data_IF_768936393630
#
_entry.id   IF_768936393630
#
_cell.length_a   1.000
_cell.length_b   1.000
_cell.length_c   1.000
_cell.angle_alpha   90.00
_cell.angle_beta   90.00
_cell.angle_gamma   90.00
#
_symmetry.space_group_name_H-M   'P 1'
#
loop_
_entity.id
_entity.type
_entity.pdbx_description
1 polymer ?
#
# COMPACT_ATOMS: atom_id res chain seq x y z
N UNK A 1 0.46 -33.24 -52.06
CA UNK A 1 0.44 -31.52 -51.02
C UNK A 1 -0.07 -32.22 -49.48
N UNK A 2 0.62 -32.75 -48.28
CA UNK A 2 0.10 -33.00 -47.31
C UNK A 2 0.48 -31.53 -46.26
N UNK A 3 -0.50 -31.34 -45.58
CA UNK A 3 -0.80 -30.13 -44.86
C UNK A 3 -0.09 -30.43 -43.28
N UNK A 4 1.11 -29.87 -42.96
CA UNK A 4 1.48 -30.18 -41.86
C UNK A 4 0.45 -29.86 -40.84
N UNK A 5 0.01 -31.23 -39.98
CA UNK A 5 -0.78 -30.41 -38.67
C UNK A 5 -0.22 -29.99 -38.26
N UNK A 6 -0.75 -28.39 -37.63
CA UNK A 6 -0.59 -27.25 -36.84
C UNK A 6 -0.30 -28.44 -35.69
N UNK A 7 1.19 -28.46 -34.96
CA UNK A 7 1.30 -28.74 -33.53
C UNK A 7 0.31 -27.80 -32.51
N UNK A 8 -0.57 -28.63 -31.78
CA UNK A 8 -1.18 -27.94 -30.63
C UNK A 8 -0.11 -26.89 -29.62
N UNK A 9 -0.61 -25.86 -29.85
CA UNK A 9 -0.29 -24.70 -29.17
C UNK A 9 -0.18 -24.89 -27.93
N UNK A 10 0.94 -25.07 -27.18
CA UNK A 10 1.15 -25.74 -25.80
C UNK A 10 0.22 -24.48 -24.77
N UNK A 11 -0.90 -24.85 -24.11
CA UNK A 11 -1.55 -23.78 -23.41
C UNK A 11 -0.66 -23.35 -22.58
N UNK A 12 -0.38 -21.76 -22.77
CA UNK A 12 0.27 -21.07 -21.77
C UNK A 12 -0.19 -20.85 -20.27
N UNK A 13 0.65 -21.77 -19.29
CA UNK A 13 0.67 -21.60 -18.03
C UNK A 13 0.40 -20.32 -17.90
N UNK A 14 -0.93 -20.48 -16.34
CA UNK A 14 -1.18 -19.17 -16.05
C UNK A 14 0.11 -18.35 -15.79
N UNK A 15 -0.40 -17.21 -15.04
CA UNK A 15 0.82 -16.24 -14.59
C UNK A 15 0.70 -16.81 -13.13
N UNK A 16 1.55 -17.04 -12.49
CA UNK A 16 1.46 -16.99 -10.79
C UNK A 16 1.63 -15.87 -10.29
N UNK A 17 0.71 -15.35 -9.35
CA UNK A 17 0.79 -13.94 -8.88
C UNK A 17 1.15 -14.53 -7.18
N UNK A 18 2.28 -13.51 -6.90
CA UNK A 18 2.46 -13.60 -5.58
C UNK A 18 2.29 -12.65 -4.84
N UNK A 19 2.09 -12.98 -3.42
CA UNK A 19 1.36 -12.10 -2.67
C UNK A 19 1.47 -10.38 -2.84
N UNK A 20 2.27 -9.70 -3.45
CA UNK A 20 1.96 -8.35 -3.38
C UNK A 20 1.17 -8.12 -4.74
N UNK A 21 1.09 -9.01 -5.59
CA UNK A 21 0.25 -8.82 -6.86
C UNK A 21 -0.85 -9.32 -7.04
N UNK A 22 -1.57 -10.10 -6.05
CA UNK A 22 -2.78 -9.84 -5.51
C UNK A 22 -4.36 -9.09 -5.63
N UNK A 23 -3.59 -7.64 -5.86
CA UNK A 23 -4.67 -6.80 -5.98
C UNK A 23 -5.32 -7.24 -7.78
N UNK A 24 -4.04 -8.15 -8.58
CA UNK A 24 -4.93 -8.34 -10.45
C UNK A 24 -5.69 -9.95 -9.82
N UNK A 25 -5.95 -10.36 -8.61
CA UNK A 25 -6.39 -11.78 -8.57
C UNK A 25 -7.96 -11.83 -9.06
N UNK A 26 -8.26 -10.23 -8.91
CA UNK A 26 -10.20 -10.31 -9.63
C UNK A 26 -10.24 -9.96 -11.14
N UNK A 27 -11.07 -11.02 -11.62
CA UNK A 27 -11.70 -10.31 -12.82
C UNK A 27 -11.72 -9.54 -12.99
N UNK A 28 -12.53 -8.41 -12.29
CA UNK A 28 -12.92 -7.02 -12.54
C UNK A 28 -11.96 -6.32 -11.73
N UNK A 29 -10.57 -6.72 -11.68
CA UNK A 29 -9.34 -5.69 -11.55
C UNK A 29 -9.28 -4.41 -12.37
N UNK A 30 -9.24 -3.62 -12.11
CA UNK A 30 -8.96 -1.98 -12.85
C UNK A 30 -7.83 -1.27 -12.20
N UNK A 31 -7.28 -0.44 -13.38
CA UNK A 31 -5.99 0.44 -12.42
C UNK A 31 -6.67 1.18 -11.66
N UNK A 32 -7.47 2.20 -11.88
CA UNK A 32 -7.83 3.21 -11.10
C UNK A 32 -8.48 2.05 -9.29
N UNK A 33 -9.04 1.16 -9.76
CA UNK A 33 -9.38 0.05 -8.17
C UNK A 33 -8.66 0.34 -6.82
N UNK A 34 -7.05 0.31 -7.04
CA UNK A 34 -6.10 0.34 -5.94
C UNK A 34 -5.91 1.77 -5.43
N UNK A 35 -6.34 2.69 -6.71
CA UNK A 35 -5.61 4.09 -6.26
C UNK A 35 -6.86 4.60 -5.54
N UNK A 36 -8.21 4.31 -5.99
CA UNK A 36 -9.84 4.70 -4.88
C UNK A 36 -9.73 3.77 -3.78
N UNK A 37 -8.92 2.66 -3.85
CA UNK A 37 -9.28 2.03 -2.64
C UNK A 37 -8.35 2.67 -1.44
N UNK A 38 -7.14 2.98 -1.96
CA UNK A 38 -5.91 3.69 -0.72
C UNK A 38 -7.08 5.01 -0.31
N UNK A 39 -7.31 5.91 -1.10
CA UNK A 39 -7.75 7.29 -0.33
C UNK A 39 -9.25 6.48 0.27
N UNK A 40 -10.11 5.43 -0.07
CA UNK A 40 -10.98 5.01 0.66
C UNK A 40 -10.40 4.48 2.02
N UNK A 41 -9.69 3.82 2.35
CA UNK A 41 -8.27 3.33 3.70
C UNK A 41 -8.24 4.54 4.08
N UNK A 42 -7.68 5.68 3.59
CA UNK A 42 -6.76 6.58 4.26
C UNK A 42 -8.28 7.28 4.95
N UNK A 43 -9.05 7.77 4.54
CA UNK A 43 -10.45 8.54 4.38
C UNK A 43 -11.08 8.03 5.76
N UNK A 44 -11.42 6.14 5.32
CA UNK A 44 -12.55 5.83 6.66
C UNK A 44 -11.68 5.36 8.11
N UNK A 45 -10.65 5.25 7.44
CA UNK A 45 -9.49 4.98 9.12
C UNK A 45 -9.76 6.43 9.99
N UNK A 46 -9.37 7.44 9.12
CA UNK A 46 -9.37 8.71 9.99
C UNK A 46 -10.88 9.28 10.79
N UNK A 47 -11.59 8.68 9.67
CA UNK A 47 -13.21 9.10 10.13
C UNK A 47 -13.93 8.24 11.71
N UNK A 48 -13.41 6.86 11.37
CA UNK A 48 -13.93 5.91 12.04
C UNK A 48 -12.69 5.61 13.40
N UNK A 49 -11.69 6.25 13.44
CA UNK A 49 -10.59 6.96 14.93
C UNK A 49 -11.14 7.64 15.23
N UNK A 50 -12.23 8.83 14.49
CA UNK A 50 -12.64 10.27 15.15
C UNK A 50 -13.58 9.94 15.15
N UNK A 51 -14.72 8.80 14.89
CA UNK A 51 -15.78 8.78 15.73
C UNK A 51 -15.66 7.71 17.13
N UNK A 52 -14.39 6.81 16.81
CA UNK A 52 -14.34 6.01 18.02
C UNK A 52 -13.61 7.15 19.28
N UNK A 53 -13.45 8.26 19.29
CA UNK A 53 -12.51 9.47 19.81
C UNK A 53 -13.92 9.81 20.08
N UNK A 54 -14.45 10.49 19.58
CA UNK A 54 -15.74 11.14 20.18
C UNK A 54 -16.85 10.05 20.57
N UNK A 55 -16.92 9.31 20.33
CA UNK A 55 -18.12 8.50 21.62
C UNK A 55 -17.38 8.29 22.69
N UNK A 56 -16.04 7.88 22.57
CA UNK A 56 -15.60 7.44 23.70
C UNK A 56 -15.56 8.83 24.61
N UNK A 57 -15.15 10.26 24.30
CA UNK A 57 -15.09 11.27 25.06
C UNK A 57 -16.76 11.60 25.51
N UNK A 58 -17.33 11.68 24.81
CA UNK A 58 -19.11 11.39 24.74
C UNK A 58 -19.57 10.81 26.42
N UNK A 59 -19.00 9.20 26.16
CA UNK A 59 -19.07 8.41 27.18
C UNK A 59 -18.10 8.20 28.14
N UNK A 60 -17.30 9.07 28.62
CA UNK A 60 -16.33 9.24 29.52
C UNK A 60 -17.25 10.42 30.35
N UNK A 61 -17.38 11.71 29.94
CA UNK A 61 -17.89 13.15 29.93
C UNK A 61 -19.62 12.55 30.77
N UNK A 62 -20.29 11.89 30.47
CA UNK A 62 -21.27 11.02 30.91
C UNK A 62 -21.25 10.23 32.17
N UNK A 63 -19.87 9.92 32.07
CA UNK A 63 -19.91 8.86 33.40
C UNK A 63 -19.02 9.82 34.37
N UNK A 64 -18.73 11.03 34.24
CA UNK A 64 -17.79 12.29 34.91
C UNK A 64 -16.45 11.87 35.21
N UNK A 65 -15.75 11.42 34.32
CA UNK A 65 -14.68 11.37 33.80
C UNK A 65 -13.62 12.86 33.89
N UNK A 66 -12.44 13.28 34.08
CA UNK A 66 -11.88 14.48 34.08
C UNK A 66 -11.73 14.91 32.46
N UNK A 67 -11.74 16.14 32.49
CA UNK A 67 -11.47 17.16 31.72
C UNK A 67 -9.77 17.06 31.49
N UNK A 68 -9.08 16.84 30.21
CA UNK A 68 -8.07 17.36 29.96
C UNK A 68 -7.42 19.07 29.67
N UNK A 69 -6.69 19.42 29.72
CA UNK A 69 -6.53 21.27 29.41
C UNK A 69 -6.87 21.29 27.63
N UNK A 70 -7.15 20.44 27.14
CA UNK A 70 -7.19 20.21 25.51
C UNK A 70 -9.04 20.46 25.31
N UNK A 71 -9.24 19.82 26.19
CA UNK A 71 -10.87 19.64 26.34
C UNK A 71 -11.41 18.22 26.37
N UNK A 72 -10.84 17.32 25.36
CA UNK A 72 -10.68 16.45 26.20
C UNK A 72 -11.17 15.07 27.23
N UNK A 73 -11.63 14.08 26.95
CA UNK A 73 -11.70 13.47 28.66
C UNK A 73 -10.35 12.66 28.84
N UNK A 74 -10.27 13.15 29.80
CA UNK A 74 -8.79 11.83 30.32
C UNK A 74 -9.58 10.54 31.24
N UNK A 75 -8.50 9.74 30.44
CA UNK A 75 -9.43 7.96 30.62
C UNK A 75 -8.65 7.54 31.83
N UNK A 76 -7.18 7.92 32.37
CA UNK A 76 -5.93 7.63 32.77
C UNK A 76 -5.74 6.39 31.76
N UNK A 77 -4.42 5.72 32.30
CA UNK A 77 -3.38 5.24 31.33
C UNK A 77 -4.13 4.17 30.49
N UNK A 78 -4.27 3.09 31.36
CA UNK A 78 -5.66 1.84 30.61
C UNK A 78 -6.34 2.06 29.95
N UNK A 79 -7.53 2.80 30.30
CA UNK A 79 -8.17 2.74 29.43
C UNK A 79 -8.21 3.86 28.30
N UNK A 80 -7.47 4.72 28.41
CA UNK A 80 -6.14 5.92 27.09
C UNK A 80 -6.03 4.90 26.37
N UNK A 81 -4.76 4.31 26.52
CA UNK A 81 -4.47 2.82 26.17
C UNK A 81 -5.10 2.09 25.34
N UNK A 82 -6.20 1.55 26.10
CA UNK A 82 -7.16 0.70 25.87
C UNK A 82 -8.03 1.21 24.20
N UNK A 83 -8.50 3.08 24.96
CA UNK A 83 -9.07 3.14 23.47
C UNK A 83 -8.06 3.52 22.13
N UNK A 84 -6.63 3.93 22.58
CA UNK A 84 -5.71 3.97 21.21
C UNK A 84 -5.70 3.14 20.48
N UNK A 85 -5.34 1.90 21.16
CA UNK A 85 -5.10 0.42 20.51
C UNK A 85 -6.40 0.31 19.59
N UNK A 86 -8.00 0.46 20.44
CA UNK A 86 -8.89 0.07 19.87
C UNK A 86 -9.17 0.76 18.13
N UNK A 87 -8.82 2.17 18.50
CA UNK A 87 -8.83 2.89 17.51
C UNK A 87 -7.79 2.82 16.13
N UNK A 88 -6.94 2.03 16.53
CA UNK A 88 -6.07 1.49 15.38
C UNK A 88 -6.12 0.38 15.17
N UNK A 89 -6.73 -0.69 15.99
CA UNK A 89 -7.71 -2.09 15.31
C UNK A 89 -8.90 -1.72 14.59
N UNK A 90 -10.10 -0.80 14.63
CA UNK A 90 -10.64 -0.63 13.62
C UNK A 90 -10.41 -0.39 12.36
N UNK A 91 -9.06 -0.32 12.05
CA UNK A 91 -8.57 -0.20 10.48
C UNK A 91 -8.97 -2.09 10.10
N UNK A 92 -9.00 -2.92 10.01
CA UNK A 92 -8.83 -4.15 10.39
C UNK A 92 -10.22 -4.26 9.61
N UNK A 93 -11.45 -4.10 9.80
CA UNK A 93 -13.06 -3.58 9.60
C UNK A 93 -12.12 -3.08 7.85
N UNK A 94 -11.88 -1.70 8.01
CA UNK A 94 -11.92 -0.91 6.70
C UNK A 94 -11.08 -1.24 5.98
N UNK A 95 -10.27 -1.99 5.98
CA UNK A 95 -9.18 -2.28 5.34
C UNK A 95 -9.76 -3.62 4.79
N UNK A 96 -10.53 -4.68 5.03
CA UNK A 96 -11.39 -5.56 4.76
C UNK A 96 -12.57 -5.32 3.48
N UNK A 97 -13.47 -4.18 4.06
CA UNK A 97 -14.43 -3.35 3.54
C UNK A 97 -13.87 -3.30 2.17
N UNK A 98 -12.28 -2.10 2.08
CA UNK A 98 -11.53 -1.95 0.91
C UNK A 98 -11.79 -2.83 -0.41
N UNK A 99 -10.89 -3.91 0.24
CA UNK A 99 -10.65 -5.44 -0.57
C UNK A 99 -11.72 -6.28 -1.13
N UNK A 100 -13.61 -6.00 -0.16
CA UNK A 100 -13.94 -6.31 -0.78
C UNK A 100 -15.30 -6.06 -1.77
N UNK A 101 -15.11 -4.33 -1.42
CA UNK A 101 -16.35 -3.37 -2.08
C UNK A 101 -15.50 -2.86 -3.51
N UNK A 102 -14.19 -2.09 -3.21
CA UNK A 102 -13.43 -1.67 -3.99
C UNK A 102 -12.73 -2.18 -4.89
N UNK A 103 -12.05 -2.90 -4.35
CA UNK A 103 -11.05 -4.32 -4.57
C UNK A 103 -11.64 -5.38 -5.70
N UNK A 104 -12.82 -5.61 -5.25
CA UNK A 104 -13.92 -6.47 -5.79
C UNK A 104 -13.28 -7.87 -5.73
N UNK A 105 -12.76 -8.43 -4.45
CA UNK A 105 -12.12 -9.74 -4.27
C UNK A 105 -12.61 -10.62 -3.35
N UNK A 106 -12.46 -11.49 -2.60
CA UNK A 106 -12.63 -12.01 -1.55
C UNK A 106 -11.73 -10.89 -0.35
N UNK A 107 -12.56 -10.51 0.92
CA UNK A 107 -11.57 -10.07 1.52
C UNK A 107 -10.04 -10.84 2.35
N UNK A 108 -10.20 -11.88 2.73
CA UNK A 108 -9.24 -12.61 3.47
C UNK A 108 -7.76 -12.79 1.90
N UNK A 109 -8.04 -12.37 0.92
CA UNK A 109 -6.93 -12.46 0.01
C UNK A 109 -5.66 -11.32 0.20
N UNK A 110 -6.29 -10.09 1.02
CA UNK A 110 -5.55 -9.27 1.99
C UNK A 110 -4.76 -9.88 2.90
N UNK A 111 -5.25 -11.04 3.46
CA UNK A 111 -4.28 -12.08 4.71
C UNK A 111 -2.91 -12.92 4.38
N UNK A 112 -3.28 -13.49 3.07
CA UNK A 112 -2.80 -14.46 2.40
C UNK A 112 -2.83 -14.57 1.28
N UNK A 113 -2.45 -15.30 0.52
CA UNK A 113 -2.71 -16.07 -1.40
C UNK A 113 -3.47 -16.62 -1.11
N UNK A 114 -3.78 -18.08 0.53
CA UNK A 114 -4.75 -17.98 0.24
C UNK A 114 -6.43 -18.15 0.47
N UNK A 115 -5.80 -16.83 0.61
CA UNK A 115 -7.37 -16.03 0.88
C UNK A 115 -7.93 -15.73 2.14
N UNK A 116 -7.20 -15.96 3.43
CA UNK A 116 -7.17 -16.18 4.76
C UNK A 116 -6.15 -16.45 5.62
N UNK A 117 -6.01 -16.12 6.78
CA UNK A 117 -5.15 -16.27 7.78
C UNK A 117 -4.85 -17.68 8.01
N UNK A 118 -3.70 -18.03 7.68
CA UNK A 118 -3.20 -19.37 7.96
C UNK A 118 -2.59 -19.57 9.56
N UNK A 119 -3.74 -20.02 10.48
CA UNK A 119 -3.71 -19.64 12.03
C UNK A 119 -2.77 -20.60 12.37
N UNK A 120 -2.42 -22.06 11.82
CA UNK A 120 -1.06 -22.74 11.96
C UNK A 120 0.06 -22.31 11.81
N UNK A 121 0.09 -21.61 10.65
CA UNK A 121 1.22 -20.79 10.81
C UNK A 121 1.81 -19.52 11.29
N UNK A 122 0.67 -18.81 11.62
CA UNK A 122 0.52 -17.55 12.35
C UNK A 122 1.04 -18.03 14.10
N UNK A 123 0.57 -19.48 14.80
CA UNK A 123 1.01 -19.92 16.46
C UNK A 123 2.47 -20.23 15.74
N UNK A 124 3.19 -20.45 14.83
CA UNK A 124 4.45 -21.46 14.83
C UNK A 124 5.12 -19.94 14.79
N UNK A 125 4.41 -18.67 13.92
CA UNK A 125 5.44 -17.56 14.06
C UNK A 125 5.33 -16.96 15.51
N UNK A 126 4.58 -17.31 16.03
CA UNK A 126 4.37 -16.78 17.32
C UNK A 126 5.40 -17.35 18.26
N UNK A 127 5.16 -18.94 18.53
CA UNK A 127 5.78 -19.78 19.00
C UNK A 127 7.50 -19.18 18.70
N UNK A 128 7.63 -18.68 17.64
CA UNK A 128 9.41 -18.42 17.21
C UNK A 128 9.86 -17.15 17.77
N UNK A 129 8.56 -15.90 17.39
CA UNK A 129 8.92 -15.09 17.88
C UNK A 129 9.01 -14.58 19.84
N UNK A 130 8.20 -15.49 20.38
CA UNK A 130 8.11 -15.07 22.01
C UNK A 130 9.32 -15.63 22.67
N UNK A 131 10.25 -16.75 22.28
CA UNK A 131 11.63 -17.08 23.27
C UNK A 131 12.90 -15.58 22.06
N UNK A 132 12.76 -15.24 21.18
CA UNK A 132 13.26 -14.64 20.73
C UNK A 132 13.43 -13.53 21.31
N UNK A 133 12.44 -12.51 21.59
CA UNK A 133 12.13 -11.10 21.38
C UNK A 133 12.39 -11.18 22.89
N UNK A 134 11.77 -12.60 23.77
CA UNK A 134 12.06 -12.39 25.37
C UNK A 134 13.54 -12.55 25.76
N UNK A 135 14.25 -13.15 24.70
CA UNK A 135 15.91 -12.99 25.47
C UNK A 135 15.90 -12.33 25.19
N UNK A 136 15.56 -11.41 23.60
CA UNK A 136 16.34 -9.71 23.42
C UNK A 136 15.86 -8.57 24.41
N UNK A 137 14.59 -8.19 24.86
CA UNK A 137 13.66 -7.97 25.83
C UNK A 137 14.61 -7.79 27.24
N UNK A 138 14.91 -9.43 27.67
CA UNK A 138 15.84 -9.52 28.93
C UNK A 138 16.93 -8.91 29.00
N UNK A 139 17.88 -8.83 27.73
CA UNK A 139 18.89 -8.64 27.65
C UNK A 139 19.47 -7.08 27.75
N UNK A 140 17.56 -6.00 27.81
CA UNK A 140 17.99 -4.91 28.22
C UNK A 140 18.16 -4.39 29.60
N UNK A 141 17.78 -5.92 30.57
CA UNK A 141 18.26 -5.64 32.09
C UNK A 141 19.33 -5.62 32.22
N UNK A 142 20.35 -6.19 31.33
CA UNK A 142 21.90 -6.29 31.60
C UNK A 142 22.58 -5.04 30.84
N UNK A 143 21.97 -3.78 30.48
CA UNK A 143 22.48 -2.56 30.30
C UNK A 143 22.94 -2.05 31.52
N UNK A 144 23.95 -0.88 31.42
CA UNK A 144 23.74 -0.02 32.45
C UNK A 144 23.25 0.83 32.26
N UNK A 145 21.99 1.08 33.53
CA UNK A 145 21.18 2.09 33.71
C UNK A 145 21.81 3.17 34.13
N UNK A 146 21.49 4.21 33.35
CA UNK A 146 21.81 5.39 33.77
C UNK A 146 21.36 6.21 34.83
N UNK A 147 21.95 6.89 35.79
CA UNK A 147 21.57 7.72 36.97
C UNK A 147 20.02 8.20 37.08
N UNK A 148 19.17 7.25 35.67
CA UNK A 148 17.61 7.41 36.09
C UNK A 148 17.22 7.13 36.96
N UNK A 149 15.95 7.79 38.23
CA UNK A 149 15.33 7.87 38.57
C UNK A 149 14.59 5.76 39.23
N UNK A 150 14.99 5.13 40.21
CA UNK A 150 14.88 4.07 40.20
C UNK A 150 13.08 3.59 39.44
N UNK A 151 12.78 2.85 38.78
CA UNK A 151 11.58 2.35 37.58
C UNK A 151 10.64 2.16 39.13
N UNK A 152 9.85 1.98 39.36
CA UNK A 152 8.89 1.32 40.29
C UNK A 152 7.77 0.77 39.94
N UNK A 153 7.74 -0.31 40.99
CA UNK A 153 6.82 -1.62 40.27
C UNK A 153 5.16 -0.92 40.25
N UNK A 154 4.30 -1.11 39.45
CA UNK A 154 2.15 -1.21 39.35
C UNK A 154 1.74 -1.01 40.15
N UNK A 155 2.33 -2.51 40.99
CA UNK A 155 1.80 -3.18 41.42
C UNK A 155 0.63 -4.06 40.68
N UNK A 156 0.17 -5.23 41.36
CA UNK A 156 -0.39 -6.00 40.74
C UNK A 156 -2.49 -5.41 40.42
N UNK A 157 -2.65 -4.46 40.87
CA UNK A 157 -4.08 -3.56 40.99
C UNK A 157 -3.90 -3.18 39.48
N UNK A 158 -2.54 -2.59 38.96
CA UNK A 158 -2.68 -2.29 37.70
C UNK A 158 -2.60 -2.91 36.45
N UNK A 159 -1.27 -3.60 37.19
CA UNK A 159 -0.77 -4.43 35.66
C UNK A 159 -1.71 -5.70 35.12
N UNK A 160 -2.10 -6.08 36.32
CA UNK A 160 -3.38 -7.17 36.21
C UNK A 160 -4.32 -7.22 34.86
N UNK A 161 -5.27 -5.99 35.60
CA UNK A 161 -6.12 -5.18 34.04
C UNK A 161 -5.40 -5.16 32.85
N UNK A 162 -4.15 -4.22 33.04
CA UNK A 162 -3.62 -3.89 31.81
C UNK A 162 -2.97 -4.60 31.20
N UNK A 163 -2.40 -5.96 31.71
CA UNK A 163 -1.95 -7.05 30.78
C UNK A 163 -2.94 -8.06 30.30
N UNK A 164 -4.50 -7.73 31.15
CA UNK A 164 -5.60 -8.96 30.43
C UNK A 164 -6.16 -7.97 29.16
N UNK A 165 -6.04 -6.45 28.93
CA UNK A 165 -5.91 -5.95 28.23
C UNK A 165 -5.29 -5.61 26.48
N UNK A 166 -3.81 -5.76 26.99
CA UNK A 166 -2.98 -5.59 26.50
C UNK A 166 -3.05 -7.14 25.31
N UNK A 167 -3.04 -7.93 26.24
CA UNK A 167 -3.11 -9.60 25.20
C UNK A 167 -4.17 -9.45 24.50
N UNK A 168 -5.54 -8.80 24.40
CA UNK A 168 -6.40 -8.63 23.96
C UNK A 168 -6.01 -8.02 22.54
N UNK A 169 -5.68 -6.27 23.24
CA UNK A 169 -6.00 -5.03 21.85
C UNK A 169 -4.65 -5.25 21.70
N UNK A 170 -3.55 -5.72 21.61
CA UNK A 170 -2.56 -5.35 20.95
C UNK A 170 -2.02 -6.20 19.89
N UNK A 171 -2.52 -7.52 19.70
CA UNK A 171 -2.20 -8.45 18.59
C UNK A 171 -3.28 -7.97 17.92
N UNK A 172 -4.80 -7.42 17.82
CA UNK A 172 -5.35 -6.49 16.90
C UNK A 172 -4.28 -5.32 16.33
N UNK A 173 -4.12 -4.49 17.35
CA UNK A 173 -3.50 -3.18 16.78
C UNK A 173 -2.66 -3.80 15.70
N UNK A 174 -1.34 -4.76 16.50
CA UNK A 174 -0.08 -4.79 15.48
C UNK A 174 -0.77 -5.92 13.80
N UNK A 175 -1.74 -6.69 13.98
CA UNK A 175 -2.72 -7.07 12.74
C UNK A 175 -2.81 -6.00 11.95
N UNK A 176 -3.61 -4.81 12.76
CA UNK A 176 -4.28 -4.10 11.78
C UNK A 176 -3.26 -3.00 10.89
N UNK A 177 -2.25 -2.89 11.74
CA UNK A 177 -0.93 -1.90 11.10
C UNK A 177 -0.25 -3.35 10.03
N UNK A 178 -0.28 -4.39 10.09
CA UNK A 178 0.19 -5.26 9.08
C UNK A 178 -0.52 -5.52 8.18
N UNK A 179 -2.32 -4.89 8.12
CA UNK A 179 -3.12 -5.22 6.92
C UNK A 179 -2.82 -4.23 6.51
N UNK A 180 -2.71 -2.55 6.97
CA UNK A 180 -2.98 -1.73 5.98
C UNK A 180 -1.56 -1.38 5.33
N UNK A 181 -0.01 -1.68 5.71
CA UNK A 181 0.80 -0.92 5.18
C UNK A 181 1.51 -2.45 4.54
N UNK A 182 1.63 -3.60 5.20
CA UNK A 182 2.15 -4.85 4.66
C UNK A 182 1.00 -5.67 3.27
N UNK A 183 -0.11 -5.26 3.76
CA UNK A 183 -1.59 -5.84 3.01
C UNK A 183 -2.07 -5.32 1.84
N UNK A 184 -2.77 -3.73 2.47
CA UNK A 184 -3.41 -3.11 1.87
C UNK A 184 -2.42 -2.28 0.55
N UNK A 185 -1.67 -1.19 1.15
CA UNK A 185 -0.92 -0.92 0.57
C UNK A 185 0.39 -1.10 -0.66
N UNK A 186 0.80 -2.74 0.13
CA UNK A 186 1.65 -3.12 -0.33
C UNK A 186 1.27 -4.07 -2.05
N UNK A 187 0.15 -4.32 -1.57
CA UNK A 187 -1.15 -4.90 -3.07
C UNK A 187 -1.49 -4.05 -4.01
N UNK A 188 -1.68 -2.99 -3.66
CA UNK A 188 -2.10 -1.49 -4.28
C UNK A 188 -0.83 -1.04 -5.24
N UNK A 189 0.13 -1.33 -4.98
CA UNK A 189 1.45 -0.64 -5.08
C UNK A 189 1.81 -1.50 -6.07
N UNK A 190 1.53 -3.02 -5.99
CA UNK A 190 1.79 -4.31 -6.35
C UNK A 190 0.72 -4.37 -7.89
N UNK A 191 -0.48 -3.85 -7.72
CA UNK A 191 -1.33 -3.65 -8.92
C UNK A 191 -0.33 -3.53 -10.36
N UNK A 192 0.57 -2.41 -9.97
CA UNK A 192 0.80 -1.39 -10.70
C UNK A 192 2.51 -1.92 -11.64
N UNK A 193 3.20 -2.76 -9.95
CA UNK A 193 4.59 -2.96 -10.13
C UNK A 193 5.00 -4.29 -9.97
N UNK A 194 5.70 -5.06 -10.76
CA UNK A 194 6.42 -6.22 -10.61
C UNK A 194 7.10 -6.68 -9.45
N UNK A 195 7.88 -5.80 -9.45
CA UNK A 195 8.91 -5.92 -8.71
C UNK A 195 8.06 -5.54 -7.32
N UNK A 196 8.61 -6.09 -5.85
CA UNK A 196 7.78 -6.37 -4.55
C UNK A 196 8.68 -4.51 -3.71
N UNK A 197 9.69 -4.12 -4.20
CA UNK A 197 10.73 -3.66 -3.77
C UNK A 197 9.86 -1.75 -2.96
N UNK A 198 9.30 -1.84 -4.79
CA UNK A 198 8.94 -0.16 -5.05
C UNK A 198 7.58 -0.38 -4.36
N UNK A 199 6.81 -1.55 -3.50
CA UNK A 199 5.61 -1.72 -2.29
C UNK A 199 6.53 -1.66 -0.79
N UNK A 200 7.71 -2.22 -0.80
CA UNK A 200 7.76 -2.51 0.41
C UNK A 200 8.83 -1.51 1.39
N UNK A 201 9.89 -0.66 0.30
CA UNK A 201 10.50 0.32 1.14
C UNK A 201 9.48 1.90 1.16
N UNK A 202 8.78 2.15 0.33
CA UNK A 202 7.81 3.26 0.47
C UNK A 202 7.24 3.28 1.73
N UNK A 203 6.32 1.87 1.82
CA UNK A 203 5.78 1.17 2.83
C UNK A 203 5.89 1.76 4.09
N UNK A 204 7.71 0.75 4.19
CA UNK A 204 8.31 1.26 5.36
C UNK A 204 8.52 2.43 5.90
N UNK A 205 8.71 3.63 5.01
CA UNK A 205 8.78 4.95 5.62
C UNK A 205 7.72 5.73 6.10
N UNK A 206 6.38 4.88 5.33
CA UNK A 206 5.14 5.60 5.72
C UNK A 206 5.04 5.30 6.79
N UNK A 207 5.36 3.67 7.28
CA UNK A 207 5.14 2.89 8.84
C UNK A 207 6.00 3.84 9.79
N UNK A 208 7.32 3.81 9.71
CA UNK A 208 7.91 5.14 10.56
C UNK A 208 7.64 5.81 10.64
N UNK A 209 6.83 6.56 9.41
CA UNK A 209 6.55 8.25 9.83
C UNK A 209 5.39 8.05 10.52
N UNK A 210 4.55 7.40 10.50
CA UNK A 210 3.15 7.24 11.39
C UNK A 210 3.47 6.67 12.55
N UNK A 211 4.89 6.38 13.02
CA UNK A 211 5.15 6.33 14.58
C UNK A 211 5.73 7.64 15.30
N UNK A 212 5.97 8.44 14.21
CA UNK A 212 6.60 9.70 14.69
C UNK A 212 8.19 9.89 13.99
N UNK A 213 9.14 11.11 14.07
CA UNK A 213 10.27 11.64 13.90
C UNK A 213 11.08 10.31 14.46
N UNK A 214 10.97 10.75 15.81
CA UNK A 214 11.66 10.05 17.38
C UNK A 214 13.10 10.43 17.16
N UNK A 215 14.30 9.44 17.32
CA UNK A 215 15.31 9.68 17.20
C UNK A 215 15.92 9.01 15.65
N UNK A 216 16.98 9.15 15.65
CA UNK A 216 17.44 8.84 14.09
C UNK A 216 17.65 7.13 14.02
N UNK A 217 18.05 7.03 15.02
CA UNK A 217 17.79 5.08 15.43
C UNK A 217 16.61 4.22 15.13
N UNK A 218 15.73 4.84 16.23
CA UNK A 218 14.33 4.23 15.91
C UNK A 218 13.65 4.75 15.21
N UNK A 219 14.12 5.64 14.06
CA UNK A 219 13.20 5.56 12.84
C UNK A 219 13.70 4.83 12.17
N UNK A 220 15.13 4.35 11.81
CA UNK A 220 15.42 3.95 11.04
C UNK A 220 15.32 2.37 11.32
N UNK A 221 15.28 1.83 12.50
CA UNK A 221 14.82 0.65 13.05
C UNK A 221 13.10 0.33 12.49
N UNK A 222 12.18 1.20 12.75
CA UNK A 222 11.03 0.90 11.63
C UNK A 222 11.12 0.98 10.63
N UNK A 223 11.70 1.84 10.18
CA UNK A 223 11.96 0.87 8.53
C UNK A 223 12.20 -0.15 8.27
N UNK A 224 14.00 -0.51 9.11
CA UNK A 224 14.86 -1.41 8.44
C UNK A 224 13.17 -3.08 8.86
N UNK A 225 12.49 -2.70 10.15
CA UNK A 225 11.79 -3.76 10.75
C UNK A 225 10.36 -3.76 9.68
N UNK A 226 9.90 -2.75 9.13
CA UNK A 226 8.95 -2.51 7.74
C UNK A 226 9.15 -3.31 6.86
N UNK A 227 10.87 -2.92 6.17
CA UNK A 227 11.05 -3.83 5.13
C UNK A 227 11.10 -5.51 5.23
N UNK A 228 12.01 -5.44 6.11
CA UNK A 228 11.91 -6.98 6.74
C UNK A 228 10.91 -7.73 6.91
N UNK A 229 9.54 -7.35 7.89
CA UNK A 229 8.47 -7.70 7.48
C UNK A 229 7.81 -7.71 6.41
N UNK A 230 7.80 -6.64 5.82
CA UNK A 230 7.06 -6.54 4.20
C UNK A 230 7.60 -7.53 3.34
N UNK A 231 9.15 -8.34 3.45
CA UNK A 231 9.70 -9.14 2.87
C UNK A 231 9.32 -10.92 3.20
N UNK A 232 9.40 -10.77 4.74
CA UNK A 232 8.45 -12.03 5.17
C UNK A 232 7.23 -12.51 4.22
N UNK A 233 6.82 -11.36 4.69
CA UNK A 233 5.00 -11.29 4.04
C UNK A 233 5.16 -11.94 2.57
N UNK A 234 5.97 -11.21 1.94
CA UNK A 234 6.11 -11.38 0.53
C UNK A 234 6.74 -13.29 0.04
N UNK A 235 7.80 -13.16 1.12
CA UNK A 235 8.52 -14.41 0.86
C UNK A 235 7.45 -15.76 1.39
N UNK A 236 6.50 -15.33 2.42
CA UNK A 236 5.80 -16.56 2.83
C UNK A 236 4.16 -16.68 2.58
N UNK A 237 4.12 -15.72 1.60
CA UNK A 237 2.60 -15.75 0.70
C UNK A 237 1.08 -15.14 2.17
N UNK A 238 1.80 -14.39 3.15
CA UNK A 238 0.68 -13.96 3.99
C UNK A 238 1.57 -13.46 5.18
N UNK A 239 0.32 -12.50 5.89
CA UNK A 239 1.00 -11.39 7.08
C UNK A 239 1.44 -12.26 8.42
N UNK A 240 1.09 -13.75 8.34
CA UNK A 240 1.07 -14.32 9.33
C UNK A 240 2.84 -14.13 10.21
N UNK A 241 3.80 -13.76 9.54
CA UNK A 241 5.52 -13.61 9.75
C UNK A 241 5.11 -12.47 10.63
N UNK A 242 4.86 -11.33 9.88
CA UNK A 242 4.61 -10.31 10.15
C UNK A 242 4.49 -10.11 11.53
N UNK A 243 2.37 -10.15 11.44
CA UNK A 243 1.97 -10.23 12.01
C UNK A 243 2.36 -10.78 13.59
N UNK A 244 2.84 -12.05 14.01
CA UNK A 244 3.59 -12.80 15.20
C UNK A 244 4.45 -12.14 15.08
N UNK A 245 5.54 -11.32 14.51
CA UNK A 245 6.66 -10.90 15.02
C UNK A 245 6.07 -9.53 15.56
N UNK A 246 5.22 -8.90 15.43
CA UNK A 246 4.70 -7.28 15.30
C UNK A 246 3.99 -7.27 16.97
N UNK A 247 3.15 -8.50 17.04
CA UNK A 247 2.53 -8.49 18.08
C UNK A 247 2.87 -9.58 19.45
N UNK A 248 4.15 -10.01 19.07
CA UNK A 248 4.69 -10.25 20.46
C UNK A 248 5.83 -9.18 20.69
N UNK A 249 6.56 -8.29 19.69
CA UNK A 249 7.20 -7.27 20.09
C UNK A 249 6.36 -6.11 20.56
N UNK A 250 5.28 -5.69 20.29
CA UNK A 250 4.39 -5.17 20.97
C UNK A 250 4.11 -5.38 22.63
N UNK A 251 3.61 -6.49 22.77
CA UNK A 251 2.94 -6.74 24.01
C UNK A 251 4.05 -7.03 24.92
N UNK A 252 5.28 -7.41 24.55
CA UNK A 252 6.68 -7.38 25.27
C UNK A 252 6.72 -5.82 25.46
N UNK A 253 7.03 -5.04 24.86
CA UNK A 253 6.99 -3.65 25.02
C UNK A 253 6.04 -3.09 25.93
N UNK A 254 4.81 -2.94 25.74
CA UNK A 254 3.65 -2.07 26.63
C UNK A 254 3.06 -3.38 27.84
N UNK A 255 3.59 -4.52 27.55
CA UNK A 255 4.06 -5.75 28.62
C UNK A 255 4.99 -4.40 29.87
N UNK A 256 6.35 -4.21 29.55
CA UNK A 256 7.30 -3.07 30.48
C UNK A 256 6.94 -2.28 30.81
N UNK A 257 5.82 -1.29 30.22
CA UNK A 257 5.89 -0.26 30.56
C UNK A 257 4.57 -0.61 31.27
N UNK A 258 3.27 -1.38 31.61
CA UNK A 258 2.26 -1.51 32.07
C UNK A 258 3.15 -2.02 33.63
N UNK A 259 4.22 -2.65 33.94
CA UNK A 259 4.94 -3.12 34.90
C UNK A 259 5.17 -1.90 35.48
N UNK A 260 6.04 -0.79 34.63
CA UNK A 260 6.36 0.44 35.83
C UNK A 260 5.27 1.65 35.97
N UNK A 261 5.02 1.80 37.13
CA UNK A 261 4.10 3.67 37.80
C UNK A 261 4.17 4.47 36.55
N UNK A 262 2.82 4.63 35.91
CA UNK A 262 3.39 5.67 35.19
C UNK A 262 3.93 5.44 33.45
N UNK A 263 4.32 4.06 33.71
CA UNK A 263 4.94 4.05 32.09
C UNK A 263 3.31 4.10 30.97
N UNK A 264 2.55 3.71 31.08
CA UNK A 264 1.56 3.49 29.97
C UNK A 264 1.06 5.36 29.57
N UNK A 265 1.63 6.02 30.82
CA UNK A 265 1.34 7.37 30.26
C UNK A 265 2.18 8.07 29.36
N UNK A 266 3.72 7.42 29.03
CA UNK A 266 4.36 8.00 28.06
C UNK A 266 3.82 8.57 26.72
N UNK A 267 4.25 9.49 26.20
CA UNK A 267 3.86 9.90 24.52
C UNK A 267 4.89 9.12 23.78
N UNK A 268 5.83 8.84 24.27
CA UNK A 268 7.32 7.85 23.80
C UNK A 268 6.64 6.42 22.55
N UNK A 269 6.87 6.87 21.89
CA UNK A 269 6.67 5.50 20.55
C UNK A 269 7.89 4.92 20.44
N UNK A 270 7.72 3.63 19.62
CA UNK A 270 8.96 2.93 18.93
C UNK A 270 9.90 3.66 18.41
N UNK A 271 9.77 4.95 18.03
CA UNK A 271 10.71 6.02 17.13
C UNK A 271 11.32 6.50 18.27
N UNK A 272 10.98 6.68 19.22
CA UNK A 272 12.16 7.60 20.20
C UNK A 272 12.89 6.56 20.74
N UNK A 273 12.96 5.26 20.51
CA UNK A 273 14.51 3.93 21.12
C UNK A 273 15.70 4.54 21.00
N UNK A 274 16.22 4.94 22.37
CA UNK A 274 17.35 5.10 21.96
C UNK A 274 18.90 3.56 20.92
N UNK A 275 19.93 3.93 20.40
CA UNK A 275 20.62 3.25 20.10
C UNK A 275 20.93 1.88 20.54
N UNK A 276 20.87 1.48 22.28
CA UNK A 276 21.30 0.34 22.82
C UNK A 276 20.09 -0.61 22.41
N UNK A 277 18.41 -0.18 22.46
CA UNK A 277 17.08 -1.06 22.20
C UNK A 277 17.11 -1.35 21.29
N UNK A 278 17.70 -0.25 20.02
CA UNK A 278 17.81 -0.70 18.47
C UNK A 278 18.74 -2.01 18.16
N UNK A 279 19.85 -1.68 18.80
CA UNK A 279 21.21 -2.56 18.59
C UNK A 279 20.37 -4.57 19.09
N UNK A 280 19.51 -3.95 20.46
CA UNK A 280 18.85 -5.47 20.70
C UNK A 280 17.76 -5.90 19.52
N UNK A 281 16.83 -5.33 19.02
CA UNK A 281 15.82 -4.80 18.23
C UNK A 281 16.00 -5.99 16.78
N UNK A 282 17.29 -5.37 16.05
CA UNK A 282 18.05 -5.87 15.13
C UNK A 282 18.66 -7.22 15.32
N UNK A 283 19.16 -7.50 16.52
CA UNK A 283 19.67 -8.97 16.63
C UNK A 283 18.41 -10.04 16.69
N UNK A 284 17.04 -9.34 17.49
CA UNK A 284 15.87 -10.13 17.60
C UNK A 284 15.54 -10.25 16.16
N UNK A 285 15.11 -9.20 15.28
CA UNK A 285 14.78 -9.31 13.97
C UNK A 285 15.57 -10.06 12.98
N UNK A 286 16.97 -10.55 12.90
CA UNK A 286 17.68 -11.43 12.27
C UNK A 286 17.17 -12.36 12.96
N UNK A 287 17.43 -12.56 14.33
CA UNK A 287 17.07 -13.92 14.80
C UNK A 287 15.99 -14.93 14.42
N UNK A 288 14.95 -14.10 14.22
CA UNK A 288 13.56 -14.13 14.14
C UNK A 288 13.23 -14.52 12.48
N UNK A 289 13.68 -13.72 11.74
CA UNK A 289 14.00 -13.90 10.36
C UNK A 289 14.55 -14.94 9.97
N UNK A 290 16.09 -15.38 10.75
CA UNK A 290 16.66 -16.35 9.89
C UNK A 290 16.09 -18.13 10.38
N UNK A 291 15.15 -17.79 11.86
CA UNK A 291 14.16 -19.20 12.39
C UNK A 291 12.87 -19.48 11.62
N UNK A 292 12.14 -18.38 10.96
CA UNK A 292 10.98 -18.17 10.07
C UNK A 292 11.31 -18.73 8.97
N UNK A 293 12.51 -18.34 8.05
CA UNK A 293 12.75 -18.44 6.47
C UNK A 293 13.61 -19.69 6.76
N UNK A 294 13.96 -20.48 8.07
CA UNK A 294 14.24 -22.13 8.34
C UNK A 294 13.09 -22.58 8.21
N UNK A 295 12.17 -22.45 8.49
CA UNK A 295 10.55 -23.00 9.24
C UNK A 295 10.22 -22.93 7.98
N UNK A 296 9.93 -21.93 7.32
CA UNK A 296 9.33 -22.32 5.65
C UNK A 296 10.24 -22.73 4.60
N UNK A 297 11.45 -23.00 4.86
CA UNK A 297 12.36 -24.16 3.90
C UNK A 297 11.79 -25.73 4.31
N UNK A 298 11.70 -26.05 5.47
CA UNK A 298 11.07 -27.36 6.22
C UNK A 298 9.50 -27.20 6.06
N UNK A 299 8.81 -26.22 5.98
CA UNK A 299 7.17 -26.15 5.49
C UNK A 299 7.37 -25.62 4.89
N UNK A 300 7.13 -25.74 3.37
CA UNK A 300 6.97 -24.27 2.44
C UNK A 300 5.32 -23.91 2.52
N UNK A 301 5.15 -22.62 2.80
CA UNK A 301 3.87 -22.36 2.84
C UNK A 301 3.35 -21.75 1.74
N UNK A 302 2.01 -22.09 1.05
CA UNK A 302 1.82 -21.23 0.07
C UNK A 302 2.12 -19.95 -0.87
N UNK A 303 2.88 -19.54 -1.44
CA UNK A 303 3.03 -18.63 -1.88
C UNK A 303 3.05 -17.51 -2.80
N UNK A 304 1.99 -18.35 -3.84
CA UNK A 304 1.12 -17.80 -5.21
C UNK A 304 0.03 -18.80 -5.70
N UNK A 305 -0.77 -17.56 -6.46
CA UNK A 305 -2.07 -18.19 -6.96
C UNK A 305 -1.59 -17.78 -8.72
N UNK A 306 -2.79 -18.73 -9.70
CA UNK A 306 -2.78 -18.64 -10.86
C UNK A 306 -3.57 -17.41 -10.55
N UNK A 307 -3.24 -16.02 -11.89
CA UNK A 307 -3.98 -15.47 -12.25
C UNK A 307 -5.13 -15.39 -13.18
N UNK A 308 -6.02 -14.93 -12.83
CA UNK A 308 -7.47 -15.01 -13.38
C UNK A 308 -7.41 -15.48 -14.88
N UNK A 309 -7.93 -16.35 -15.19
CA UNK A 309 -8.16 -16.66 -16.59
C UNK A 309 -8.63 -15.65 -17.95
N UNK A 310 -8.06 -14.94 -18.97
CA UNK A 310 -8.47 -14.19 -19.78
C UNK A 310 -9.87 -14.30 -19.59
N UNK A 311 -10.71 -13.59 -20.48
CA UNK A 311 -12.26 -13.77 -20.26
C UNK A 311 -11.80 -14.58 -21.64
N UNK A 312 -13.27 -15.04 -21.82
CA UNK A 312 -13.06 -16.67 -23.63
C UNK A 312 -13.18 -15.38 -24.58
N UNK A 313 -12.25 -15.41 -25.28
CA UNK A 313 -12.43 -14.23 -26.74
C UNK A 313 -13.85 -14.73 -27.14
N UNK A 314 -14.66 -13.52 -27.39
CA UNK A 314 -16.26 -13.55 -28.27
C UNK A 314 -15.82 -14.40 -29.16
N UNK A 315 -17.18 -15.26 -29.57
CA UNK A 315 -17.51 -16.16 -30.70
C UNK A 315 -16.74 -15.76 -32.05
N UNK A 316 -16.20 -15.92 -32.62
CA UNK A 316 -15.82 -15.44 -33.91
C UNK A 316 -17.17 -14.94 -34.83
N UNK A 317 -17.23 -13.87 -34.52
CA UNK A 317 -18.53 -13.58 -35.66
C UNK A 317 -18.37 -14.52 -37.15
N UNK A 318 -19.59 -14.71 -37.19
CA UNK A 318 -19.57 -16.15 -38.16
C UNK A 318 -19.57 -14.66 -39.60
N UNK A 319 -18.52 -14.94 -40.55
CA UNK A 319 -18.40 -14.59 -41.64
C UNK A 319 -19.81 -15.16 -42.36
N UNK A 320 -20.69 -14.46 -42.63
CA UNK A 320 -21.82 -14.82 -43.31
C UNK A 320 -20.77 -14.55 -44.71
N UNK A 321 -21.07 -15.97 -45.30
CA UNK A 321 -20.72 -16.02 -47.24
C UNK A 321 -21.53 -14.68 -47.65
N UNK A 322 -20.76 -14.24 -48.69
CA UNK A 322 -21.27 -13.78 -48.91
C UNK A 322 -22.75 -13.79 -50.13
N UNK A 323 -23.73 -13.13 -49.92
CA UNK A 323 -25.18 -14.06 -50.20
C UNK A 323 -24.90 -14.73 -51.49
N UNK A 324 -25.36 -15.13 -52.33
CA UNK A 324 -25.52 -15.65 -54.17
C UNK A 324 -26.68 -14.94 -54.46
N UNK A 325 -26.37 -13.45 -54.34
CA UNK A 325 -27.50 -12.96 -55.68
C UNK A 325 -26.72 -12.58 -56.82
N UNK A 326 -27.04 -13.46 -57.73
CA UNK A 326 -26.48 -13.00 -59.39
C UNK A 326 -27.52 -11.89 -59.23
N UNK A 327 -27.51 -10.46 -58.79
CA UNK A 327 -28.11 -9.38 -58.92
C UNK A 327 -27.29 -8.87 -60.60
N UNK A 328 -28.30 -8.34 -61.29
CA UNK A 328 -27.15 -7.83 -62.32
C UNK A 328 -26.21 -6.22 -62.23
N UNK A 329 -25.53 -5.81 -62.73
CA UNK A 329 -24.49 -4.94 -62.14
C UNK A 329 -25.36 -3.63 -62.32
N UNK A 330 -25.65 -3.05 -60.77
CA UNK A 330 -26.27 -1.33 -60.96
C UNK A 330 -24.85 -1.21 -61.96
N UNK A 331 -25.33 -0.46 -63.24
CA UNK A 331 -24.71 0.58 -63.65
C UNK A 331 -24.41 1.60 -62.90
N UNK A 332 -23.13 2.24 -62.93
CA UNK A 332 -23.31 3.58 -62.14
C UNK A 332 -24.30 4.76 -62.95
N UNK A 333 -24.89 4.68 -62.03
CA UNK A 333 -25.99 6.14 -62.29
C UNK A 333 -25.20 6.82 -61.10
N UNK A 334 -24.92 8.03 -61.72
CA UNK A 334 -24.13 9.48 -60.46
C UNK A 334 -25.67 9.71 -60.27
N UNK A 335 -25.40 9.62 -58.74
CA UNK A 335 -26.82 10.21 -57.95
C UNK A 335 -26.24 10.87 -56.78
N UNK A 336 -26.15 12.14 -57.07
CA UNK A 336 -25.91 13.58 -55.85
C UNK A 336 -26.04 12.72 -54.44
N UNK A 337 -24.70 12.78 -54.01
CA UNK A 337 -24.64 12.64 -52.37
C UNK A 337 -25.37 13.95 -51.63
N UNK A 338 -26.27 13.49 -51.17
CA UNK A 338 -27.00 14.98 -49.99
C UNK A 338 -26.13 15.00 -48.67
N UNK A 339 -24.98 15.69 -48.54
CA UNK A 339 -24.36 16.08 -46.99
C UNK A 339 -25.42 16.50 -46.38
N UNK A 340 -25.73 15.47 -45.33
CA UNK A 340 -26.66 16.00 -43.97
C UNK A 340 -25.33 16.31 -42.54
N UNK A 341 -25.10 17.23 -43.31
CA UNK A 341 -24.89 18.18 -41.69
C UNK A 341 -25.92 18.36 -40.77
N UNK A 342 -25.98 17.99 -39.69
CA UNK A 342 -26.97 18.78 -38.67
C UNK A 342 -26.45 19.65 -37.82
N UNK A 343 -25.89 20.52 -37.88
CA UNK A 343 -25.51 21.28 -36.54
C UNK A 343 -27.15 21.42 -35.80
N UNK A 344 -26.59 21.12 -34.17
CA UNK A 344 -27.89 21.07 -33.09
C UNK A 344 -28.09 22.91 -33.39
N UNK A 345 -29.51 23.75 -33.40
CA UNK A 345 -29.80 24.96 -33.25
C UNK A 345 -29.83 25.47 -31.76
N UNK A 346 -28.25 26.39 -31.37
CA UNK A 346 -28.65 27.05 -30.63
C UNK A 346 -29.64 28.05 -30.09
N UNK A 347 -30.61 28.39 -30.19
CA UNK A 347 -31.58 30.05 -29.92
C UNK A 347 -31.14 31.04 -29.99
N UNK A 348 -31.13 31.98 -30.94
CA UNK A 348 -31.14 33.38 -30.65
C UNK A 348 -32.30 33.61 -30.66
N UNK A 349 -33.09 34.80 -30.19
CA UNK A 349 -34.23 35.58 -30.14
C UNK A 349 -33.93 36.36 -31.09
N UNK A 350 -34.63 36.76 -31.98
CA UNK A 350 -35.17 37.30 -33.62
C UNK A 350 -35.43 38.99 -32.65
N UNK A 351 -34.91 40.05 -34.00
CA UNK A 351 -35.90 41.31 -33.56
C UNK A 351 -36.86 41.36 -35.13
N UNK A 352 -37.61 42.29 -35.19
CA UNK A 352 -38.64 42.47 -36.05
C UNK A 352 -40.38 41.88 -35.50
N UNK A 353 -41.15 43.09 -35.37
CA UNK A 353 -41.25 44.49 -35.56
C UNK A 353 -42.38 45.18 -35.14
N UNK A 354 -42.48 46.51 -34.96
CA UNK A 354 -43.33 47.29 -35.17
C UNK A 354 -43.76 48.14 -33.37
N UNK A 355 -44.28 48.92 -33.48
CA UNK A 355 -44.75 50.00 -32.25
C UNK A 355 -44.42 50.91 -31.72
N UNK A 356 -44.42 52.33 -32.34
CA UNK A 356 -44.50 53.41 -31.58
C UNK A 356 -44.24 53.72 -29.75
N UNK A 357 -42.67 54.77 -29.45
CA UNK A 357 -43.27 55.44 -29.02
C UNK A 357 -41.93 56.23 -28.30
N UNK A 358 -41.25 57.50 -28.23
CA UNK A 358 -40.89 58.45 -27.56
C UNK A 358 -39.31 58.00 -26.59
N UNK A 359 -38.60 58.54 -26.49
CA UNK A 359 -37.61 59.20 -25.19
C UNK A 359 -35.98 59.14 -24.92
N UNK A 360 -35.56 59.99 -25.74
CA UNK A 360 -34.13 60.70 -25.01
C UNK A 360 -32.92 59.68 -25.07
N UNK A 361 -31.87 59.73 -25.88
CA UNK A 361 -30.62 60.24 -25.62
C UNK A 361 -29.83 58.98 -25.14
N UNK A 362 -28.52 59.22 -25.82
CA UNK A 362 -27.00 59.15 -24.82
C UNK A 362 -26.40 57.76 -25.48
N UNK A 363 -25.33 58.22 -26.35
CA UNK A 363 -23.68 58.37 -26.92
C UNK A 363 -23.64 56.46 -27.33
N UNK A 364 -23.09 56.52 -28.32
CA UNK A 364 -21.72 55.47 -29.05
C UNK A 364 -20.64 56.16 -29.30
N UNK A 365 -19.23 55.99 -29.47
CA UNK A 365 -18.72 54.90 -30.40
C UNK A 365 -17.81 53.74 -30.11
N UNK A 366 -18.11 52.60 -30.93
CA UNK A 366 -17.74 52.07 -32.07
C UNK A 366 -16.09 51.89 -32.67
N UNK A 367 -15.88 50.76 -33.04
CA UNK A 367 -14.44 50.36 -33.48
C UNK A 367 -13.75 50.36 -34.44
N UNK A 368 -12.76 49.91 -34.59
CA UNK A 368 -11.10 50.13 -35.88
C UNK A 368 -11.08 48.47 -35.60
N UNK A 369 -10.32 47.93 -37.14
CA UNK A 369 -10.91 46.97 -37.63
C UNK A 369 -9.71 45.96 -38.23
N UNK A 370 -10.08 44.64 -38.22
CA UNK A 370 -9.73 43.59 -38.68
C UNK A 370 -9.42 43.30 -40.17
N UNK A 371 -8.17 43.51 -40.86
CA UNK A 371 -7.89 42.03 -42.24
C UNK A 371 -7.25 40.94 -41.75
N UNK A 372 -7.23 40.11 -42.28
CA UNK A 372 -7.39 38.95 -43.20
C UNK A 372 -5.98 38.22 -43.99
N UNK A 373 -6.29 36.99 -44.49
CA UNK A 373 -4.93 36.61 -45.30
C UNK A 373 -3.91 35.19 -45.02
N UNK A 374 -3.68 34.81 -45.16
CA UNK A 374 -4.12 33.13 -45.92
C UNK A 374 -2.76 32.62 -46.21
N UNK A 375 -3.34 31.33 -46.51
CA UNK A 375 -2.62 30.40 -46.65
C UNK A 375 -1.15 29.69 -46.76
N UNK A 376 -1.15 28.29 -46.18
CA UNK A 376 -0.22 27.45 -47.12
C UNK A 376 1.42 26.70 -46.59
N UNK A 377 1.32 25.31 -46.66
CA UNK A 377 2.83 24.92 -46.64
C UNK A 377 3.55 24.22 -45.43
N UNK A 378 3.50 22.91 -45.34
CA UNK A 378 4.19 22.32 -44.73
C UNK A 378 5.41 21.29 -46.08
N UNK A 379 6.52 21.34 -45.56
CA UNK A 379 7.36 20.31 -44.13
C UNK A 379 9.03 20.62 -44.57
N UNK A 380 9.35 20.58 -43.82
CA UNK A 380 11.17 21.21 -43.52
C UNK A 380 11.54 20.41 -42.32
N UNK A 381 12.53 19.73 -42.17
CA UNK A 381 13.52 18.69 -41.14
C UNK A 381 14.73 20.09 -40.41
N UNK A 382 15.29 19.84 -39.26
CA UNK A 382 15.82 20.95 -39.39
C UNK A 382 17.60 19.88 -39.33
N UNK A 383 18.63 20.01 -38.85
CA UNK A 383 19.82 18.86 -39.03
C UNK A 383 20.76 19.20 -38.03
N UNK A 384 21.13 17.69 -37.61
CA UNK A 384 22.65 17.88 -36.84
C UNK A 384 23.44 18.44 -35.67
N UNK A 385 23.26 17.64 -34.60
CA UNK A 385 24.49 17.08 -33.77
C UNK A 385 25.51 16.34 -33.73
N UNK A 386 26.34 15.61 -33.85
CA UNK A 386 26.92 14.29 -33.99
C UNK A 386 27.35 13.92 -32.78
N UNK A 387 27.49 12.55 -32.74
CA UNK A 387 27.68 11.56 -31.31
C UNK A 387 29.31 11.45 -31.04
N UNK A 388 29.57 11.35 -29.26
CA UNK A 388 30.83 11.01 -29.22
C UNK A 388 30.89 9.51 -29.47
N UNK A 389 32.02 9.46 -29.94
CA UNK A 389 32.89 8.35 -30.27
C UNK A 389 33.62 7.34 -29.15
N UNK A 390 33.57 6.20 -28.46
CA UNK A 390 34.33 5.47 -27.78
C UNK A 390 35.31 4.95 -28.41
N UNK A 391 36.35 4.62 -27.77
CA UNK A 391 37.99 4.49 -28.31
C UNK A 391 37.75 2.23 -27.94
N UNK A 392 38.27 2.09 -29.24
CA UNK A 392 38.37 0.73 -29.47
C UNK A 392 39.51 -0.50 -28.49
N UNK A 393 39.58 -1.85 -28.37
CA UNK A 393 40.39 -2.70 -27.30
C UNK A 393 42.14 -2.71 -27.75
N UNK A 394 42.34 -3.22 -27.27
CA UNK A 394 43.59 -3.61 -27.86
C UNK A 394 44.72 -5.03 -26.27
N UNK A 395 44.67 -6.01 -26.61
CA UNK A 395 45.58 -6.86 -26.24
C UNK A 395 46.77 -6.99 -25.56
N UNK A 396 47.25 -7.88 -24.62
CA UNK A 396 48.15 -9.10 -23.98
C UNK A 396 49.68 -8.24 -23.39
N UNK A 397 50.17 -8.80 -22.27
CA UNK A 397 51.35 -8.49 -21.63
C UNK A 397 51.15 -9.17 -20.12
N UNK A 398 51.87 -10.07 -19.92
CA UNK A 398 51.83 -10.23 -18.33
C UNK A 398 53.22 -9.73 -17.82
N UNK A 399 53.77 -9.67 -16.01
CA UNK A 399 54.48 -8.79 -15.67
C UNK A 399 56.13 -9.55 -15.69
N UNK A 400 56.50 -8.75 -15.23
CA UNK A 400 58.21 -8.87 -14.46
C UNK A 400 57.97 -9.13 -12.90
N UNK A 401 58.68 -9.90 -12.48
CA UNK A 401 58.86 -10.41 -10.79
C UNK A 401 59.80 -9.40 -10.40
N UNK A 402 60.03 -9.12 -8.82
CA UNK A 402 61.19 -9.06 -8.12
C UNK A 402 60.55 -7.82 -7.37
N UNK A 403 60.65 -7.80 -5.85
CA UNK A 403 61.59 -8.28 -5.01
C UNK A 403 61.19 -8.45 -3.38
N UNK A 404 61.68 -9.41 -2.53
CA UNK A 404 61.39 -9.35 -1.64
C UNK A 404 61.64 -8.51 -0.19
N UNK A 405 60.92 -8.76 0.65
CA UNK A 405 61.50 -7.55 2.28
C UNK A 405 59.86 -8.47 3.45
N UNK A 406 61.24 -9.16 4.07
CA UNK A 406 60.87 -9.43 5.53
C UNK A 406 61.22 -8.13 6.46
N UNK A 407 60.34 -7.95 7.35
CA UNK A 407 61.34 -7.58 8.76
C UNK A 407 60.16 -6.65 9.40
N UNK A 408 59.93 -6.88 10.88
CA UNK A 408 59.15 -6.37 11.83
C UNK A 408 57.85 -6.70 11.69
#
# INVERSE_FOLDING_TARGET
>A
MTHPLAAPVPALLPELLPYHRMARVSARHRWWRPVLGTGFVAVACVLVAGLLYALGSALGAARGYPEAADGTVEFGPVSGTALDLLAIASAIPVVLLAVRWVGRRPAGTVSSVTGGLRWPWLGRCVLVALPVLAVSTGAVLLLPADDAAPSRWAGWEVFGPALAMLVVLVPLQAAAEEYVFRGWLTQAVGAFLRSPWWALVPQAVLFAAAHGWGTPWGFADLVLYGVVAGRLTVRTGGLEAAIGLHAVNNLLAFGVSAAVVDGLKSDDTAADAPWQLVALDLVGIALYTAAVLWLARRHPPTRTVPAPAPAPAPPPVPVLPPWPFPGPHPQALAAHVPVSWAPVPVPVPGSGSAGSGSGSAGAVPAPGPVPYADRTDAPGVPPGAAPRTAPPPGETGLPPHRESGRDL
#
